data_IF_780751396907
#
_entry.id   IF_780751396907
#
_cell.length_a   1.000
_cell.length_b   1.000
_cell.length_c   1.000
_cell.angle_alpha   90.00
_cell.angle_beta   90.00
_cell.angle_gamma   90.00
#
_symmetry.space_group_name_H-M   'P 1'
#
loop_
_entity.id
_entity.type
_entity.pdbx_description
1 polymer ?
#
# COMPACT_ATOMS: atom_id res chain seq x y z
N UNK A 1 -20.62 -14.66 -21.01
CA UNK A 1 -20.04 -12.97 -20.49
C UNK A 1 -18.39 -13.38 -20.02
N UNK A 2 -17.54 -13.06 -20.20
CA UNK A 2 -16.44 -14.18 -19.71
C UNK A 2 -16.08 -13.72 -18.48
N UNK A 3 -16.42 -14.11 -17.25
CA UNK A 3 -15.96 -14.34 -15.83
C UNK A 3 -14.52 -14.19 -15.82
N UNK A 4 -13.80 -15.11 -16.57
CA UNK A 4 -12.03 -14.92 -16.85
C UNK A 4 -11.65 -13.51 -16.71
N UNK A 5 -12.15 -12.88 -17.58
CA UNK A 5 -11.65 -11.21 -18.02
C UNK A 5 -11.61 -10.07 -16.44
N UNK A 6 -12.98 -10.32 -15.82
CA UNK A 6 -12.88 -9.90 -14.67
C UNK A 6 -11.44 -10.00 -13.08
N UNK A 7 -11.30 -11.20 -13.26
CA UNK A 7 -10.69 -12.25 -12.61
C UNK A 7 -9.00 -11.82 -12.82
N UNK A 8 -8.61 -11.33 -14.03
CA UNK A 8 -7.38 -11.28 -14.44
C UNK A 8 -7.35 -9.84 -13.75
N UNK A 9 -8.25 -9.12 -14.61
CA UNK A 9 -8.52 -7.07 -14.12
C UNK A 9 -7.50 -7.02 -12.24
N UNK A 10 -8.52 -8.19 -11.91
CA UNK A 10 -8.68 -7.71 -10.24
C UNK A 10 -6.92 -8.39 -10.20
N UNK A 11 -6.47 -9.38 -10.46
CA UNK A 11 -4.96 -10.14 -10.13
C UNK A 11 -4.08 -9.00 -10.84
N UNK A 12 -4.26 -8.18 -11.77
CA UNK A 12 -3.09 -7.16 -12.43
C UNK A 12 -3.08 -6.21 -11.34
N UNK A 13 -4.63 -5.81 -10.63
CA UNK A 13 -4.32 -4.56 -9.87
C UNK A 13 -3.55 -4.88 -8.44
N UNK A 14 -4.02 -5.87 -7.95
CA UNK A 14 -3.08 -6.87 -6.90
C UNK A 14 -1.72 -7.01 -7.19
N UNK A 15 -1.22 -7.41 -7.97
CA UNK A 15 0.39 -7.35 -8.58
C UNK A 15 0.73 -5.62 -8.55
N UNK A 16 0.24 -5.12 -9.19
CA UNK A 16 0.79 -3.60 -8.86
C UNK A 16 0.64 -2.92 -7.71
N UNK A 17 0.14 -3.26 -7.20
CA UNK A 17 -0.14 -3.00 -5.41
C UNK A 17 1.10 -3.30 -4.68
N UNK A 18 1.80 -4.69 -5.02
CA UNK A 18 2.42 -5.70 -4.62
C UNK A 18 3.92 -5.19 -4.84
N UNK A 19 4.13 -4.55 -6.16
CA UNK A 19 5.14 -4.00 -6.51
C UNK A 19 5.43 -2.64 -6.43
N UNK A 20 4.08 -2.09 -6.17
CA UNK A 20 4.29 -0.09 -5.49
C UNK A 20 5.04 -0.77 -3.93
N UNK A 21 4.29 -1.02 -3.66
CA UNK A 21 5.00 -1.75 -1.89
C UNK A 21 6.20 -2.18 -1.91
N UNK A 22 6.06 -2.70 -2.69
CA UNK A 22 8.10 -3.27 -2.88
C UNK A 22 9.13 -1.88 -2.95
N UNK A 23 8.93 -1.09 -4.42
CA UNK A 23 9.34 0.01 -4.71
C UNK A 23 9.18 0.77 -3.41
N UNK A 24 8.33 1.15 -2.74
CA UNK A 24 8.12 1.79 -1.45
C UNK A 24 9.23 1.25 -0.37
N UNK A 25 9.41 0.49 -0.34
CA UNK A 25 10.18 0.22 0.82
C UNK A 25 11.77 -0.20 0.64
N UNK A 26 11.91 0.42 -1.11
CA UNK A 26 13.41 0.87 -1.46
C UNK A 26 13.87 2.44 -1.38
N UNK A 27 12.47 3.09 -1.48
CA UNK A 27 12.69 4.35 -1.61
C UNK A 27 12.81 5.46 -0.38
N UNK A 28 13.31 6.39 -0.33
CA UNK A 28 12.88 7.47 0.67
C UNK A 28 11.31 8.18 0.42
N UNK A 29 10.82 8.22 1.71
CA UNK A 29 9.77 8.91 1.99
C UNK A 29 9.32 10.01 1.91
N UNK A 30 10.50 10.78 2.44
CA UNK A 30 11.08 12.31 2.65
C UNK A 30 12.47 12.31 2.75
N UNK A 31 12.99 13.37 2.12
CA UNK A 31 14.53 13.65 2.13
C UNK A 31 14.63 15.56 3.14
N UNK A 32 15.68 15.53 3.73
CA UNK A 32 15.69 16.58 3.85
C UNK A 32 16.07 17.66 2.85
N UNK A 33 16.67 18.94 3.65
CA UNK A 33 17.59 19.71 3.16
C UNK A 33 18.44 19.26 2.78
N UNK A 34 19.03 20.04 1.52
CA UNK A 34 20.18 19.36 0.65
C UNK A 34 21.64 19.46 1.64
N UNK A 35 22.45 18.85 1.89
CA UNK A 35 23.50 18.81 2.72
C UNK A 35 23.14 18.27 4.06
N UNK A 36 21.96 18.35 4.42
CA UNK A 36 22.13 18.10 6.08
C UNK A 36 21.26 16.41 6.38
N UNK A 37 21.97 15.30 5.31
CA UNK A 37 22.42 13.73 5.57
C UNK A 37 20.90 12.91 5.93
N UNK A 38 19.75 13.84 5.75
CA UNK A 38 18.50 13.73 6.67
C UNK A 38 17.36 13.26 5.52
N UNK A 39 17.08 11.39 5.84
CA UNK A 39 16.19 10.94 4.66
C UNK A 39 15.69 10.03 5.55
N UNK A 40 14.38 9.80 5.71
CA UNK A 40 13.08 8.69 6.35
C UNK A 40 12.80 7.88 5.09
N UNK A 41 12.93 6.79 5.48
CA UNK A 41 13.00 5.41 4.89
C UNK A 41 11.62 5.04 5.56
N UNK A 42 11.28 3.97 4.83
CA UNK A 42 10.08 3.01 5.70
C UNK A 42 10.77 2.12 6.96
N UNK A 43 12.10 1.82 6.47
CA UNK A 43 11.94 1.55 7.79
C UNK A 43 12.78 2.40 8.74
N UNK A 44 13.63 3.45 8.62
CA UNK A 44 14.32 4.28 9.44
C UNK A 44 14.42 5.77 9.00
N UNK A 45 14.58 6.17 9.96
CA UNK A 45 14.74 7.77 9.88
C UNK A 45 16.99 8.25 9.75
N UNK A 46 17.27 8.62 8.76
CA UNK A 46 18.94 9.08 8.43
C UNK A 46 19.00 9.97 9.14
N UNK A 47 19.61 10.67 10.46
CA UNK A 47 20.05 11.91 10.66
C UNK A 47 21.42 11.64 11.26
N UNK A 48 22.35 12.79 10.81
CA UNK A 48 23.43 12.64 10.93
C UNK A 48 24.51 11.34 11.31
N UNK A 49 24.15 10.91 10.37
CA UNK A 49 25.11 9.18 10.28
C UNK A 49 24.21 8.23 11.55
N UNK A 50 23.17 8.46 12.13
CA UNK A 50 22.36 7.74 13.09
C UNK A 50 21.39 7.07 12.24
N UNK A 51 21.10 6.27 12.58
CA UNK A 51 19.92 5.19 12.47
C UNK A 51 18.98 4.73 13.88
N UNK A 52 18.07 5.62 13.52
CA UNK A 52 16.70 5.52 14.58
C UNK A 52 15.38 4.73 13.82
N UNK A 53 15.45 3.66 14.60
CA UNK A 53 14.62 2.49 14.02
C UNK A 53 12.94 2.84 14.21
N UNK A 54 12.85 2.91 15.10
CA UNK A 54 11.35 3.31 15.94
C UNK A 54 11.09 4.80 16.13
N UNK A 55 10.21 5.47 15.92
CA UNK A 55 8.65 4.43 15.16
C UNK A 55 8.66 4.66 13.81
N UNK A 56 9.65 4.59 13.25
CA UNK A 56 9.71 4.98 11.60
C UNK A 56 9.75 3.37 11.01
N UNK A 57 10.09 2.14 11.57
CA UNK A 57 9.75 1.02 10.76
C UNK A 57 8.47 0.58 10.78
N UNK A 58 7.58 1.33 11.76
CA UNK A 58 6.13 1.06 11.58
C UNK A 58 5.53 1.02 10.02
N UNK A 59 6.05 1.72 8.98
CA UNK A 59 5.56 1.94 7.94
C UNK A 59 5.99 0.73 6.97
N UNK A 60 7.68 -0.06 7.04
CA UNK A 60 8.19 -1.20 6.98
C UNK A 60 7.39 -2.33 6.67
N UNK A 61 6.98 -2.44 8.44
CA UNK A 61 5.93 -3.63 9.04
C UNK A 61 4.36 -3.66 8.48
N UNK A 62 3.73 -2.48 7.72
CA UNK A 62 2.66 -2.45 7.40
C UNK A 62 2.82 -2.57 6.22
N UNK A 63 3.93 -2.37 5.18
CA UNK A 63 3.94 -2.63 4.06
C UNK A 63 4.59 -3.83 3.66
N UNK A 64 4.86 -4.87 4.59
CA UNK A 64 5.21 -6.13 4.32
C UNK A 64 3.72 -6.86 4.78
N UNK A 65 2.79 -6.67 5.79
CA UNK A 65 1.87 -7.10 5.97
C UNK A 65 1.18 -6.71 4.75
N UNK A 66 1.16 -6.15 4.01
CA UNK A 66 0.09 -5.69 2.75
C UNK A 66 0.79 -6.09 1.79
N UNK A 67 1.52 -6.39 1.52
CA UNK A 67 2.11 -6.93 0.26
C UNK A 67 1.61 -8.67 0.69
N UNK A 68 2.01 -9.32 2.16
CA UNK A 68 1.45 -10.13 2.20
C UNK A 68 0.27 -10.95 1.84
N UNK A 69 -1.25 -9.88 2.50
CA UNK A 69 -2.45 -10.18 2.07
C UNK A 69 -2.61 -10.08 1.29
N UNK A 70 -1.99 -9.10 0.28
CA UNK A 70 -2.29 -9.01 -1.17
C UNK A 70 -1.90 -10.52 -2.23
N UNK A 71 -0.67 -10.92 -1.64
CA UNK A 71 -0.71 -12.55 -2.01
C UNK A 71 -1.04 -13.82 -1.78
N UNK A 72 -1.84 -13.49 -0.34
CA UNK A 72 -2.68 -14.46 -0.06
C UNK A 72 -3.92 -14.34 -0.65
N UNK A 73 -4.73 -12.98 -1.23
CA UNK A 73 -5.68 -12.86 -2.07
C UNK A 73 -5.82 -13.18 -3.26
N UNK A 74 -4.61 -13.00 -4.21
CA UNK A 74 -4.43 -13.48 -5.33
C UNK A 74 -4.29 -14.98 -5.24
N UNK A 75 -4.13 -15.79 -4.17
CA UNK A 75 -4.15 -17.07 -4.16
C UNK A 75 -5.48 -18.14 -3.75
N UNK A 76 -6.26 -16.78 -2.99
CA UNK A 76 -7.50 -17.43 -3.00
C UNK A 76 -9.02 -17.20 -3.58
N UNK A 77 -8.22 -16.52 -4.99
CA UNK A 77 -9.29 -16.73 -6.14
C UNK A 77 -10.58 -17.64 -6.12
N UNK A 78 -10.44 -18.74 -5.51
CA UNK A 78 -11.80 -19.86 -5.65
C UNK A 78 -12.72 -19.61 -4.67
N UNK A 79 -12.25 -18.70 -3.23
CA UNK A 79 -12.96 -18.13 -2.44
C UNK A 79 -13.33 -16.58 -2.11
N UNK A 80 -14.56 -16.69 -3.24
CA UNK A 80 -14.66 -15.07 -3.38
C UNK A 80 -14.72 -13.97 -2.01
N UNK A 81 -15.45 -14.76 -0.94
CA UNK A 81 -15.81 -14.10 -0.07
C UNK A 81 -14.56 -13.80 1.04
N UNK A 82 -13.93 -14.79 1.13
CA UNK A 82 -12.51 -14.73 1.62
C UNK A 82 -11.75 -13.83 0.76
N UNK A 83 -12.03 -13.75 -0.38
CA UNK A 83 -10.93 -12.40 -0.57
C UNK A 83 -11.57 -11.44 -0.61
N UNK A 84 -12.74 -11.07 -0.93
CA UNK A 84 -13.00 -9.63 -0.16
C UNK A 84 -12.72 -9.26 1.47
N UNK A 85 -13.09 -10.01 2.43
CA UNK A 85 -12.58 -9.63 3.75
C UNK A 85 -11.17 -9.26 3.73
N UNK A 86 -10.03 -10.40 2.94
CA UNK A 86 -8.89 -10.23 2.66
C UNK A 86 -8.66 -8.36 2.40
N UNK A 87 -8.86 -7.94 1.28
CA UNK A 87 -8.53 -6.73 0.20
C UNK A 87 -9.18 -5.93 1.26
N UNK A 88 -10.18 -5.80 2.06
CA UNK A 88 -11.01 -5.09 3.51
C UNK A 88 -10.15 -4.74 4.06
N UNK A 89 -9.21 -5.72 4.71
CA UNK A 89 -8.29 -6.03 5.66
C UNK A 89 -6.93 -5.12 5.10
N UNK A 90 -6.46 -5.62 3.84
CA UNK A 90 -5.26 -4.84 3.07
C UNK A 90 -5.68 -3.34 3.27
N UNK A 91 -7.06 -3.18 2.55
CA UNK A 91 -7.05 -1.69 2.61
C UNK A 91 -7.30 -1.19 4.12
N UNK A 92 -7.43 -1.52 5.33
CA UNK A 92 -7.35 -0.64 6.64
C UNK A 92 -5.20 -0.93 6.88
N UNK A 93 -4.82 -1.83 6.59
CA UNK A 93 -3.58 -2.19 6.59
C UNK A 93 -2.95 -0.59 6.11
N UNK A 94 -3.31 -0.69 4.96
CA UNK A 94 -2.42 0.38 3.69
C UNK A 94 -3.04 1.96 3.98
N UNK A 95 -4.13 1.50 4.51
CA UNK A 95 -4.19 3.58 4.88
C UNK A 95 -3.96 3.26 6.08
N UNK A 96 -3.74 2.44 7.10
CA UNK A 96 -2.85 2.63 8.32
C UNK A 96 -1.35 3.04 8.24
N UNK A 97 -0.90 2.87 6.56
CA UNK A 97 0.65 2.60 6.58
C UNK A 97 0.75 3.96 6.00
N UNK A 98 -0.69 4.65 5.51
CA UNK A 98 0.10 5.74 4.46
C UNK A 98 -0.89 7.17 5.88
N UNK A 99 -1.27 6.63 6.90
CA UNK A 99 -1.41 7.53 8.21
C UNK A 99 -0.10 7.57 8.49
N UNK A 100 0.45 6.69 8.88
CA UNK A 100 1.66 6.42 9.15
C UNK A 100 3.22 7.10 8.33
N UNK A 101 3.05 6.82 7.08
CA UNK A 101 3.75 8.01 6.70
C UNK A 101 3.42 9.40 6.35
N UNK A 102 2.70 10.11 6.33
CA UNK A 102 2.41 11.41 6.24
C UNK A 102 2.51 11.72 7.73
N UNK A 103 1.75 11.01 8.60
CA UNK A 103 2.17 11.89 10.17
C UNK A 103 3.78 12.23 10.44
N UNK A 104 4.58 11.00 10.17
CA UNK A 104 6.01 11.05 10.47
C UNK A 104 6.64 11.73 9.31
N UNK A 105 6.04 12.23 8.37
CA UNK A 105 6.71 13.01 7.30
C UNK A 105 6.54 14.94 7.58
N UNK A 106 5.28 15.02 8.14
CA UNK A 106 4.94 15.86 8.78
C UNK A 106 5.69 16.66 9.77
N UNK A 107 5.82 15.60 10.71
CA UNK A 107 6.48 15.77 12.31
C UNK A 107 7.91 16.61 11.71
N UNK A 108 8.80 15.71 10.62
CA UNK A 108 9.97 16.27 9.83
C UNK A 108 10.00 17.26 9.08
N UNK A 109 9.00 17.77 8.24
CA UNK A 109 8.64 18.85 8.07
C UNK A 109 8.41 20.46 8.80
N UNK A 110 7.76 19.71 10.15
CA UNK A 110 7.30 20.79 10.73
C UNK A 110 8.91 21.35 11.22
N UNK A 111 10.06 20.35 11.72
CA UNK A 111 11.09 20.38 12.26
C UNK A 111 12.46 21.19 11.65
N UNK A 112 11.63 20.97 9.50
CA UNK A 112 12.65 21.46 9.15
C UNK A 112 11.83 22.09 7.61
N UNK A 113 11.12 23.22 7.75
CA UNK A 113 10.24 23.91 7.21
C UNK A 113 10.88 24.27 5.80
N UNK A 114 12.15 24.40 5.24
CA UNK A 114 12.95 24.80 4.11
C UNK A 114 13.56 23.96 3.62
N UNK A 115 13.49 23.67 2.28
CA UNK A 115 14.41 22.76 1.44
C UNK A 115 13.98 20.95 1.42
N UNK A 116 12.72 20.80 2.42
CA UNK A 116 12.17 19.60 2.23
C UNK A 116 11.89 19.07 0.55
N UNK A 117 12.09 17.60 0.42
CA UNK A 117 11.05 16.96 -0.40
C UNK A 117 10.53 15.55 -0.32
N UNK A 118 9.35 15.81 -1.06
CA UNK A 118 8.69 14.39 -0.79
C UNK A 118 9.25 12.95 -1.28
N UNK A 119 9.66 11.97 -0.97
CA UNK A 119 10.83 11.09 -1.58
C UNK A 119 9.33 10.52 -2.72
N UNK A 120 9.80 9.22 -3.42
CA UNK A 120 9.40 8.70 -4.63
C UNK A 120 8.87 7.49 -3.84
N UNK A 121 9.00 6.74 -2.70
CA UNK A 121 8.37 6.04 -1.82
C UNK A 121 7.35 7.03 -1.38
N UNK A 122 6.65 7.82 -0.77
CA UNK A 122 5.62 8.31 -0.71
C UNK A 122 4.67 7.86 -1.66
N UNK A 123 4.70 8.65 -2.93
CA UNK A 123 4.01 8.66 -4.04
C UNK A 123 3.79 6.74 -4.36
N UNK A 124 4.22 5.91 -4.08
CA UNK A 124 4.58 4.77 -4.21
C UNK A 124 3.06 3.79 -3.42
N UNK A 125 3.68 4.13 -2.43
CA UNK A 125 2.33 4.41 -1.13
C UNK A 125 0.34 4.79 -1.34
N UNK A 126 0.50 5.75 -2.05
CA UNK A 126 -0.57 6.41 -2.55
C UNK A 126 -1.10 5.44 -3.72
N UNK A 127 -0.12 5.07 -4.85
CA UNK A 127 -0.58 4.41 -5.74
C UNK A 127 -1.20 2.97 -5.18
N UNK A 128 -0.77 2.32 -3.96
CA UNK A 128 -0.77 1.06 -3.75
C UNK A 128 -1.70 1.19 -3.11
N UNK A 129 -2.23 2.27 -2.22
CA UNK A 129 -3.99 2.26 -1.87
C UNK A 129 -4.84 2.52 -2.55
N UNK A 130 -4.30 3.22 -3.51
CA UNK A 130 -5.71 3.49 -5.03
C UNK A 130 -5.56 1.80 -5.70
N UNK A 131 -4.68 1.27 -5.92
CA UNK A 131 -4.50 0.04 -6.69
C UNK A 131 -5.38 -1.10 -5.94
N UNK A 132 -4.93 -1.22 -4.76
CA UNK A 132 -5.68 -2.36 -3.69
C UNK A 132 -7.39 -1.43 -3.53
N UNK A 133 -7.50 -0.49 -3.30
CA UNK A 133 -9.14 -0.15 -3.23
C UNK A 133 -9.56 -0.58 -4.85
N UNK A 134 -9.09 -0.10 -5.85
CA UNK A 134 -9.66 -0.64 -7.42
C UNK A 134 -9.58 -2.41 -6.80
N UNK A 135 -8.77 -2.92 -7.00
CA UNK A 135 -9.01 -4.20 -6.99
C UNK A 135 -10.04 -5.02 -6.04
N UNK A 136 -10.40 -4.37 -4.66
CA UNK A 136 -11.40 -4.63 -3.59
C UNK A 136 -12.66 -4.35 -4.55
N UNK A 137 -12.62 -3.23 -5.18
CA UNK A 137 -13.82 -2.99 -6.27
C UNK A 137 -14.54 -3.58 -7.01
N UNK A 138 -13.35 -4.16 -7.48
CA UNK A 138 -13.69 -4.85 -9.08
C UNK A 138 -14.22 -6.44 -8.40
N UNK A 139 -13.82 -7.07 -7.18
CA UNK A 139 -14.14 -7.97 -6.86
C UNK A 139 -15.58 -8.40 -6.31
N UNK A 140 -16.15 -6.81 -5.78
CA UNK A 140 -17.18 -6.76 -5.17
C UNK A 140 -18.13 -6.62 -6.59
N UNK A 141 -17.96 -6.63 -7.65
CA UNK A 141 -18.88 -6.30 -8.73
C UNK A 141 -18.65 -7.00 -9.42
N UNK A 142 -17.82 -7.95 -9.38
CA UNK A 142 -17.98 -9.60 -9.96
C UNK A 142 -19.08 -10.70 -9.03
N UNK A 143 -18.53 -10.36 -7.75
CA UNK A 143 -19.79 -11.05 -6.60
C UNK A 143 -21.29 -10.83 -7.01
N UNK A 144 -21.41 -9.50 -7.06
CA UNK A 144 -22.85 -9.36 -7.41
C UNK A 144 -23.42 -9.65 -8.66
N UNK A 145 -22.51 -9.40 -9.58
CA UNK A 145 -23.05 -10.45 -11.20
C UNK A 145 -23.34 -11.46 -10.99
N UNK A 146 -22.74 -12.01 -10.12
CA UNK A 146 -22.65 -13.76 -10.09
C UNK A 146 -24.29 -14.33 -9.13
N UNK A 147 -24.27 -13.00 -7.91
CA UNK A 147 -25.74 -13.45 -6.98
C UNK A 147 -26.50 -13.05 -7.48
N UNK A 148 -26.85 -11.94 -8.61
CA UNK A 148 -27.88 -11.30 -9.67
C UNK A 148 -28.13 -12.85 -10.49
N UNK A 149 -27.24 -13.52 -11.25
CA UNK A 149 -27.68 -14.58 -11.97
C UNK A 149 -27.89 -15.86 -11.43
N UNK A 150 -27.71 -16.11 -10.51
CA UNK A 150 -28.21 -17.27 -9.52
C UNK A 150 -30.22 -16.82 -9.01
N UNK A 151 -30.21 -15.77 -8.61
CA UNK A 151 -31.24 -15.47 -8.31
C UNK A 151 -31.96 -15.36 -9.56
N UNK A 152 -31.94 -15.40 -10.84
CA UNK A 152 -32.72 -15.38 -11.79
C UNK A 152 -33.13 -16.92 -12.55
N UNK A 153 -32.56 -17.82 -11.62
CA UNK A 153 -32.90 -19.30 -12.01
C UNK A 153 -33.36 -19.88 -11.29
#
# INVERSE_FOLDING_TARGET
MNTNMWQRIQTVFLAITILALAVSLIQPVWIGPEGSNLVLTPFYLLQQDQYSYFPYSLTAILAVAGITLALIEIRRYDNRVLQMKLGALNTLILAGMMISAIWLSSDLTEQHPSGFRYGVGLYMIFAAVICNWLAVRFIRRDERLVRDSERLR
#
